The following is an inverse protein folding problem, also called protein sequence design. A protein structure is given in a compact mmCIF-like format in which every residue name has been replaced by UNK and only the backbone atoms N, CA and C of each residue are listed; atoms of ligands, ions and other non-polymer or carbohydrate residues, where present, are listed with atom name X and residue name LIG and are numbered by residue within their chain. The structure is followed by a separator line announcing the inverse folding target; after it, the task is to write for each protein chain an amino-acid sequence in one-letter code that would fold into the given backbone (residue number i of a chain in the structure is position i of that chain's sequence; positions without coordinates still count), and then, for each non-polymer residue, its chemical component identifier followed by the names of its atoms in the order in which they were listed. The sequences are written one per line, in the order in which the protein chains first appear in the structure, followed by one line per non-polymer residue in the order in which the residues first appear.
data_IF_205203877376
#
_entry.id   IF_205203877376
#
_cell.length_a   1.000
_cell.length_b   1.000
_cell.length_c   1.000
_cell.angle_alpha   90.00
_cell.angle_beta   90.00
_cell.angle_gamma   90.00
#
_symmetry.space_group_name_H-M   'P 1'
#
loop_
_entity.id
_entity.type
_entity.pdbx_description
1 polymer ?
#
# COMPACT_ATOMS: atom_id res chain seq x y z
N UNK A 1 -1.87 -24.59 -0.66
CA UNK A 1 -2.51 -23.11 -0.41
C UNK A 1 -1.78 -22.36 -2.56
N UNK A 2 -0.59 -22.01 -2.19
CA UNK A 2 -0.07 -22.03 -3.09
C UNK A 2 -0.08 -22.25 -4.82
N UNK A 3 -0.52 -23.52 -5.00
CA UNK A 3 -1.07 -24.59 -5.79
C UNK A 3 -2.43 -24.25 -6.24
N UNK A 4 -3.30 -23.98 -5.28
CA UNK A 4 -4.77 -23.57 -5.48
C UNK A 4 -4.80 -22.16 -6.49
N UNK A 5 -3.84 -21.65 -6.06
CA UNK A 5 -4.09 -19.91 -6.39
C UNK A 5 -3.72 -20.22 -8.02
N UNK A 6 -2.41 -20.95 -8.20
CA UNK A 6 -1.97 -21.21 -9.75
C UNK A 6 -3.37 -21.51 -10.44
N UNK A 7 -3.85 -22.60 -10.20
CA UNK A 7 -4.92 -23.44 -10.39
C UNK A 7 -5.76 -22.43 -10.78
N UNK A 8 -6.75 -21.80 -9.65
CA UNK A 8 -7.69 -21.35 -9.69
C UNK A 8 -7.37 -19.57 -10.93
N UNK A 9 -6.16 -19.54 -11.07
CA UNK A 9 -5.63 -18.33 -11.80
C UNK A 9 -5.47 -18.60 -13.35
N UNK A 10 -4.99 -19.85 -13.74
CA UNK A 10 -4.83 -20.46 -14.93
C UNK A 10 -6.50 -20.37 -15.17
N UNK A 11 -7.56 -21.07 -14.76
CA UNK A 11 -9.05 -21.24 -14.76
C UNK A 11 -9.52 -19.97 -15.21
N UNK A 12 -8.97 -18.96 -14.73
CA UNK A 12 -9.73 -17.54 -14.56
C UNK A 12 -8.68 -16.81 -15.90
N UNK A 13 -7.95 -16.80 -16.53
CA UNK A 13 -7.48 -16.83 -17.45
C UNK A 13 -8.09 -17.36 -18.40
N UNK A 14 -7.73 -18.47 -18.00
CA UNK A 14 -8.66 -19.24 -19.68
C UNK A 14 -9.95 -18.53 -19.81
N UNK A 15 -10.86 -18.89 -18.86
CA UNK A 15 -12.10 -18.24 -18.94
C UNK A 15 -12.44 -16.69 -19.45
N UNK A 16 -11.53 -15.89 -19.01
CA UNK A 16 -11.33 -14.12 -19.13
C UNK A 16 -10.44 -14.46 -20.46
N UNK A 17 -11.31 -13.78 -21.42
CA UNK A 17 -10.95 -13.87 -23.01
C UNK A 17 -9.95 -12.27 -22.90
N UNK A 18 -9.15 -12.07 -22.06
CA UNK A 18 -8.17 -11.37 -21.54
C UNK A 18 -7.03 -11.41 -22.48
N UNK A 19 -7.00 -12.06 -23.39
CA UNK A 19 -5.50 -11.76 -24.30
C UNK A 19 -5.51 -10.60 -25.04
N UNK A 20 -5.50 -9.18 -24.35
CA UNK A 20 -4.71 -7.90 -24.98
C UNK A 20 -3.67 -7.83 -24.41
N UNK A 21 -3.05 -8.26 -25.49
CA UNK A 21 -1.26 -7.63 -25.55
C UNK A 21 -0.26 -8.58 -24.28
N UNK A 22 0.06 -9.28 -25.14
CA UNK A 22 1.74 -9.74 -25.11
C UNK A 22 2.78 -10.27 -24.70
N UNK A 23 2.40 -10.03 -23.32
CA UNK A 23 3.43 -9.72 -22.05
C UNK A 23 3.05 -11.19 -20.91
N UNK A 24 3.35 -12.68 -21.51
CA UNK A 24 2.93 -13.71 -20.73
C UNK A 24 3.93 -13.74 -19.37
N UNK A 25 3.36 -12.38 -18.08
CA UNK A 25 4.00 -12.17 -17.20
C UNK A 25 4.56 -13.47 -16.59
N UNK A 26 6.06 -13.83 -16.14
CA UNK A 26 6.57 -14.83 -15.40
C UNK A 26 5.77 -16.11 -14.84
N UNK A 27 5.86 -16.66 -15.01
CA UNK A 27 5.04 -17.59 -13.74
C UNK A 27 5.56 -17.03 -12.13
N UNK A 28 4.68 -17.16 -11.47
CA UNK A 28 4.77 -16.69 -9.77
C UNK A 28 5.38 -17.77 -9.45
N UNK A 29 6.74 -17.25 -8.14
CA UNK A 29 7.42 -18.99 -8.04
C UNK A 29 6.30 -19.51 -6.81
N UNK A 30 6.58 -20.78 -7.11
CA UNK A 30 5.71 -21.79 -5.85
C UNK A 30 6.26 -22.16 -4.69
N UNK A 31 7.73 -21.51 -4.83
CA UNK A 31 8.44 -21.94 -3.15
C UNK A 31 8.61 -20.46 -2.81
N UNK A 32 8.24 -19.55 -1.91
CA UNK A 32 8.92 -18.40 -1.34
C UNK A 32 10.25 -17.93 -1.33
N UNK A 33 10.81 -16.98 -1.71
CA UNK A 33 12.07 -16.76 -1.55
C UNK A 33 12.45 -17.00 -0.03
N UNK A 34 13.94 -17.35 0.07
CA UNK A 34 14.49 -17.67 1.45
C UNK A 34 14.52 -16.48 2.14
N UNK A 35 14.16 -16.61 3.47
CA UNK A 35 14.37 -15.27 4.26
C UNK A 35 15.94 -14.93 4.27
N UNK A 36 15.94 -13.35 3.66
CA UNK A 36 17.68 -12.77 3.80
C UNK A 36 17.12 -11.56 4.82
N UNK A 37 18.40 -11.33 4.79
CA UNK A 37 18.64 -9.94 5.87
C UNK A 37 18.37 -8.78 4.64
N UNK A 38 18.48 -7.60 5.73
CA UNK A 38 17.48 -6.53 5.01
C UNK A 38 19.09 -5.95 4.48
N UNK A 39 19.06 -5.11 2.72
CA UNK A 39 20.59 -5.07 1.97
C UNK A 39 20.60 -3.88 2.91
N UNK A 40 20.00 -3.12 3.17
CA UNK A 40 19.91 -1.67 3.48
C UNK A 40 19.48 -1.27 5.10
N UNK A 41 20.30 -0.34 5.71
CA UNK A 41 20.25 0.07 6.85
C UNK A 41 18.86 1.47 6.99
N UNK A 42 18.00 1.47 8.31
CA UNK A 42 17.07 2.38 7.72
C UNK A 42 17.25 3.76 7.68
N UNK A 43 18.58 4.28 8.14
CA UNK A 43 19.27 5.44 7.98
C UNK A 43 20.03 6.04 6.49
N UNK A 44 19.50 5.23 5.64
CA UNK A 44 19.75 4.92 4.50
C UNK A 44 18.34 5.50 3.49
N UNK A 45 17.38 5.66 4.13
CA UNK A 45 16.02 6.13 4.05
C UNK A 45 15.88 6.99 4.59
N UNK A 46 15.81 7.57 5.69
CA UNK A 46 15.76 8.45 6.26
C UNK A 46 16.39 8.73 7.43
N UNK A 47 16.75 10.20 7.93
CA UNK A 47 18.41 10.16 8.33
C UNK A 47 17.36 10.44 9.99
N UNK A 48 16.17 11.31 10.31
CA UNK A 48 15.64 11.78 11.42
C UNK A 48 14.51 11.77 11.13
N UNK A 49 13.40 11.26 12.05
CA UNK A 49 11.84 11.05 12.07
C UNK A 49 11.50 12.41 12.07
N UNK A 50 12.08 13.58 12.07
CA UNK A 50 11.85 14.97 12.27
C UNK A 50 11.31 15.05 10.95
N UNK A 51 11.68 14.78 9.72
CA UNK A 51 11.74 15.06 8.45
C UNK A 51 9.97 15.22 7.99
N UNK A 52 9.51 14.34 8.72
CA UNK A 52 8.03 13.74 8.25
C UNK A 52 7.29 14.66 9.04
N UNK A 53 7.78 15.83 9.58
CA UNK A 53 6.56 16.48 11.03
C UNK A 53 5.94 16.90 10.08
N UNK A 54 5.74 17.46 8.90
CA UNK A 54 5.01 17.92 8.18
C UNK A 54 3.92 17.09 7.03
N UNK A 55 4.29 16.07 7.00
CA UNK A 55 3.36 15.21 6.59
C UNK A 55 2.85 14.00 7.54
N UNK A 56 3.37 13.99 8.71
CA UNK A 56 2.54 13.71 10.55
C UNK A 56 1.48 14.94 10.38
N UNK A 57 1.41 16.37 10.23
CA UNK A 57 0.19 17.53 10.67
C UNK A 57 -0.77 17.17 9.33
N UNK A 58 -0.39 16.75 8.09
CA UNK A 58 -1.40 16.25 7.00
C UNK A 58 -2.05 15.26 7.45
N UNK A 59 -1.59 14.09 8.11
CA UNK A 59 -2.13 13.16 8.67
C UNK A 59 -3.08 13.15 9.80
N UNK A 60 -2.71 14.12 10.54
CA UNK A 60 -3.69 14.34 11.88
C UNK A 60 -4.61 15.48 11.76
N UNK A 61 -4.62 16.31 10.57
CA UNK A 61 -5.38 17.19 10.26
C UNK A 61 -6.86 15.96 9.46
N UNK A 62 -6.14 15.43 8.65
CA UNK A 62 -7.36 14.49 7.82
C UNK A 62 -7.95 13.43 8.83
N UNK A 63 -7.17 13.17 9.64
CA UNK A 63 -8.15 12.12 10.91
C UNK A 63 -8.85 12.75 11.40
N UNK A 64 -8.99 14.53 11.65
CA UNK A 64 -9.97 15.05 12.19
C UNK A 64 -11.54 14.98 11.64
N UNK A 65 -11.37 15.11 9.83
CA UNK A 65 -12.00 15.19 8.99
C UNK A 65 -12.37 13.88 8.91
N UNK A 66 -14.09 13.76 8.47
CA UNK A 66 -14.68 12.66 8.16
C UNK A 66 -14.90 12.59 7.00
N UNK A 67 -14.31 11.15 5.79
CA UNK A 67 -13.88 10.94 4.60
C UNK A 67 -15.37 10.35 4.36
N UNK A 68 -15.76 10.81 3.19
CA UNK A 68 -17.19 10.00 2.54
C UNK A 68 -16.66 8.79 2.00
N UNK A 69 -15.31 9.29 0.85
CA UNK A 69 -15.06 7.69 0.34
C UNK A 69 -14.04 7.28 0.30
N UNK A 70 -13.37 6.18 0.13
CA UNK A 70 -12.00 5.73 0.30
C UNK A 70 -10.90 5.93 -0.73
N UNK A 71 -11.57 6.67 -1.63
CA UNK A 71 -10.80 7.28 -2.77
C UNK A 71 -10.07 8.50 -2.43
N UNK A 72 -11.28 9.79 -1.53
CA UNK A 72 -10.75 10.56 -1.13
C UNK A 72 -9.88 10.74 0.24
N UNK A 73 -10.28 9.28 1.01
CA UNK A 73 -8.86 9.25 1.84
C UNK A 73 -7.89 9.20 1.19
N UNK A 74 -7.15 8.25 0.59
CA UNK A 74 -6.47 8.01 -0.10
C UNK A 74 -5.75 9.21 -0.36
N UNK A 75 -6.50 10.02 -1.61
CA UNK A 75 -6.07 11.08 -2.39
C UNK A 75 -5.54 12.03 -1.28
N UNK A 76 -6.17 12.43 -0.17
CA UNK A 76 -5.99 13.35 0.76
C UNK A 76 -4.78 13.18 1.49
N UNK A 77 -4.24 11.59 1.74
CA UNK A 77 -3.57 11.34 2.58
C UNK A 77 -2.21 11.38 1.70
N UNK A 78 -1.98 10.90 0.30
CA UNK A 78 -0.73 10.57 -0.64
C UNK A 78 -0.70 11.59 -1.02
N UNK A 79 -2.08 12.54 -1.49
CA UNK A 79 -1.29 13.32 -2.86
C UNK A 79 -0.25 14.41 -3.08
N UNK A 80 -0.09 14.71 -1.39
CA UNK A 80 1.16 15.40 -1.33
C UNK A 80 2.51 15.05 -0.96
N UNK A 81 2.56 13.60 -1.00
CA UNK A 81 3.98 12.80 -0.58
C UNK A 81 4.48 12.86 -1.84
N UNK A 82 5.65 13.14 -1.87
CA UNK A 82 6.93 12.90 -2.72
C UNK A 82 7.44 11.79 -2.47
N UNK A 83 7.38 10.93 -1.78
CA UNK A 83 8.13 9.23 -1.99
C UNK A 83 7.10 8.66 -1.28
N UNK A 84 7.32 7.40 -1.64
CA UNK A 84 6.24 6.15 -1.23
C UNK A 84 7.04 5.80 0.62
N UNK A 85 7.96 5.79 1.14
CA UNK A 85 8.26 6.35 2.55
C UNK A 85 7.04 7.69 3.28
N UNK A 86 6.89 8.93 2.49
CA UNK A 86 6.13 9.76 2.83
C UNK A 86 4.58 8.91 3.02
N UNK A 87 3.95 8.55 2.04
CA UNK A 87 2.98 7.60 1.64
C UNK A 87 2.81 6.78 3.12
N UNK A 88 3.72 6.12 3.18
CA UNK A 88 3.59 5.05 4.35
C UNK A 88 3.68 5.68 5.61
N UNK A 89 4.51 6.63 5.63
CA UNK A 89 4.29 7.19 6.84
C UNK A 89 2.93 8.06 7.31
N UNK A 90 2.55 8.68 6.26
CA UNK A 90 1.20 9.30 6.09
C UNK A 90 -0.08 8.60 6.26
N UNK A 91 0.25 7.43 5.92
CA UNK A 91 -1.07 6.46 6.58
C UNK A 91 -0.77 5.51 7.88
N UNK A 92 0.10 4.99 8.58
CA UNK A 92 0.26 4.85 9.33
C UNK A 92 0.06 5.64 10.89
N UNK A 93 0.71 7.09 10.45
CA UNK A 93 0.14 8.34 11.15
C UNK A 93 -1.22 8.40 11.58
N UNK A 94 -1.92 8.25 10.47
CA UNK A 94 -3.44 8.72 10.03
C UNK A 94 -3.97 7.30 11.28
N UNK A 95 -3.86 6.33 10.95
CA UNK A 95 -4.26 4.94 11.71
C UNK A 95 -3.69 5.57 12.96
N UNK A 96 -2.75 6.09 13.68
CA UNK A 96 -2.76 5.66 15.27
C UNK A 96 -3.56 6.93 15.68
N UNK A 97 -3.77 7.61 14.90
CA UNK A 97 -4.82 8.71 15.37
C UNK A 97 -6.33 8.41 15.26
N UNK A 98 -6.82 8.20 14.12
CA UNK A 98 -8.35 8.04 13.90
C UNK A 98 -9.09 6.68 14.51
N UNK A 99 -9.97 6.83 14.82
CA UNK A 99 -10.50 5.76 15.38
C UNK A 99 -11.53 5.01 14.47
N UNK A 100 -11.04 4.26 14.05
CA UNK A 100 -11.22 3.10 13.12
C UNK A 100 -12.79 2.66 13.10
N UNK A 101 -13.18 2.11 14.59
CA UNK A 101 -14.17 1.42 14.79
C UNK A 101 -15.28 2.42 13.70
N UNK A 102 -15.24 3.73 13.56
CA UNK A 102 -16.11 4.54 13.29
C UNK A 102 -16.42 5.19 12.19
N UNK A 103 -15.11 4.54 11.46
CA UNK A 103 -15.19 4.72 9.84
C UNK A 103 -15.85 4.08 8.51
N UNK A 104 -16.83 4.83 8.21
CA UNK A 104 -17.98 4.29 6.93
C UNK A 104 -17.47 4.83 5.74
N UNK A 105 -17.18 4.14 4.81
CA UNK A 105 -17.50 4.58 3.33
C UNK A 105 -18.50 4.62 2.78
N UNK A 106 -19.30 5.41 2.41
CA UNK A 106 -20.32 5.48 1.43
C UNK A 106 -20.12 4.86 -0.41
#
# INVERSE_FOLDING_TARGET
MMELITERRSEYMAASSLYLDGEEAPPYPARAPPPQPPLVSKFHIYTDPAEFADVDKIAISVAQEDQKTFTDLVRQLVGRCASDVEKARTIFRWITVKNLNNIHFD
#
